data_IF_859577453996
#
_entry.id   IF_859577453996
#
_cell.length_a   1.000
_cell.length_b   1.000
_cell.length_c   1.000
_cell.angle_alpha   90.00
_cell.angle_beta   90.00
_cell.angle_gamma   90.00
#
_symmetry.space_group_name_H-M   'P 1'
#
loop_
_entity.id
_entity.type
_entity.pdbx_description
1 polymer ?
#
# COMPACT_ATOMS: atom_id res chain seq x y z
N UNK A 1 57.57 29.80 42.68
CA UNK A 1 57.92 28.30 42.33
C UNK A 1 56.56 28.28 42.44
N UNK A 2 56.10 27.12 41.68
CA UNK A 2 55.13 25.93 41.91
C UNK A 2 53.58 26.00 42.88
N UNK A 3 52.73 25.57 42.56
CA UNK A 3 51.75 25.21 41.01
C UNK A 3 50.11 24.86 42.13
N UNK A 4 49.22 24.83 40.94
CA UNK A 4 47.83 23.97 41.19
C UNK A 4 47.10 24.02 42.55
N UNK A 5 46.14 24.66 42.16
CA UNK A 5 44.67 23.52 42.02
C UNK A 5 43.62 24.09 41.91
N UNK A 6 42.94 23.19 40.86
CA UNK A 6 41.31 24.21 40.69
C UNK A 6 40.29 23.23 40.65
N UNK A 7 39.17 23.86 41.28
CA UNK A 7 37.73 23.33 41.42
C UNK A 7 36.67 24.20 40.75
N UNK A 8 36.15 23.64 39.39
CA UNK A 8 34.77 24.11 39.23
C UNK A 8 33.74 23.54 39.54
N UNK A 9 32.69 24.72 40.22
CA UNK A 9 31.41 24.36 40.36
C UNK A 9 30.30 24.92 39.82
N UNK A 10 30.01 24.57 38.47
CA UNK A 10 28.86 24.84 37.78
C UNK A 10 27.49 23.82 38.65
N UNK A 11 26.95 25.51 39.02
CA UNK A 11 25.70 25.46 39.15
C UNK A 11 24.45 25.49 38.52
N UNK A 12 24.00 24.45 37.56
CA UNK A 12 23.30 24.64 36.97
C UNK A 12 21.96 24.37 37.59
N UNK A 13 20.95 25.20 37.94
CA UNK A 13 19.95 24.67 38.57
C UNK A 13 18.65 23.79 38.11
N UNK A 14 18.09 22.35 39.50
CA UNK A 14 17.33 21.85 38.53
C UNK A 14 15.91 22.14 39.42
N UNK A 15 15.57 23.01 38.67
CA UNK A 15 13.82 22.83 38.67
C UNK A 15 13.57 23.67 37.18
N UNK A 16 13.16 22.81 36.55
CA UNK A 16 12.38 22.90 34.72
C UNK A 16 11.25 21.63 34.29
N UNK A 17 11.40 20.55 34.79
CA UNK A 17 11.04 19.63 34.04
C UNK A 17 9.40 18.98 34.57
N UNK A 18 8.70 20.18 35.37
CA UNK A 18 7.18 19.66 35.35
C UNK A 18 6.18 20.49 35.17
N UNK A 19 7.49 21.89 34.58
CA UNK A 19 5.64 23.50 33.66
C UNK A 19 5.93 23.37 32.60
N UNK A 20 6.95 22.05 31.79
CA UNK A 20 7.06 21.94 30.42
C UNK A 20 5.74 21.35 30.22
N UNK A 21 5.30 20.24 30.50
CA UNK A 21 4.26 19.36 30.79
C UNK A 21 3.07 19.96 30.81
N UNK A 22 3.17 20.77 31.52
CA UNK A 22 1.59 21.12 31.60
C UNK A 22 1.39 22.25 30.44
N UNK A 23 1.90 22.89 30.12
CA UNK A 23 2.02 24.21 28.74
C UNK A 23 1.73 22.98 27.83
N UNK A 24 1.89 21.83 27.48
CA UNK A 24 1.77 20.68 26.20
C UNK A 24 0.75 20.35 26.02
N UNK A 25 -0.27 20.20 27.33
CA UNK A 25 -1.23 19.51 27.44
C UNK A 25 -2.67 20.48 26.84
N UNK A 26 -2.57 21.93 27.53
CA UNK A 26 -3.53 23.05 27.32
C UNK A 26 -3.05 23.22 25.56
N UNK A 27 -1.72 22.88 24.70
CA UNK A 27 -1.96 23.53 23.43
C UNK A 27 -2.52 22.64 22.79
N UNK A 28 -2.37 21.22 23.47
CA UNK A 28 -2.87 20.04 22.51
C UNK A 28 -4.60 19.96 22.80
N UNK A 29 -5.17 20.23 23.72
CA UNK A 29 -6.45 20.28 23.64
C UNK A 29 -6.83 21.54 22.84
N UNK A 30 -6.26 22.77 22.46
CA UNK A 30 -6.35 23.88 21.76
C UNK A 30 -6.49 22.82 20.17
N UNK A 31 -5.50 22.19 20.27
CA UNK A 31 -5.18 21.41 18.82
C UNK A 31 -6.61 20.60 18.53
N UNK A 32 -7.09 19.96 19.41
CA UNK A 32 -8.16 19.13 19.67
C UNK A 32 -9.22 19.24 19.22
N UNK A 33 -9.54 20.79 19.80
CA UNK A 33 -11.16 21.79 19.36
C UNK A 33 -10.81 22.24 18.19
N UNK A 34 -9.72 23.15 17.07
CA UNK A 34 -9.73 23.20 15.75
C UNK A 34 -9.59 22.24 15.30
N UNK A 35 -9.03 20.88 15.23
CA UNK A 35 -9.46 19.63 14.77
C UNK A 35 -11.18 19.25 14.72
N UNK A 36 -11.45 19.14 15.66
CA UNK A 36 -12.63 18.93 15.79
C UNK A 36 -14.20 19.84 15.03
N UNK A 37 -13.40 21.15 14.46
CA UNK A 37 -14.48 21.95 13.50
C UNK A 37 -13.87 21.63 11.74
N UNK A 38 -12.74 20.74 11.62
CA UNK A 38 -12.74 20.65 10.12
C UNK A 38 -13.61 19.33 9.76
N UNK A 39 -14.26 19.16 8.23
CA UNK A 39 -14.45 17.99 7.63
C UNK A 39 -13.87 17.08 7.74
N UNK A 40 -14.52 15.52 7.64
CA UNK A 40 -13.94 14.39 8.01
C UNK A 40 -12.56 14.16 6.65
N UNK A 41 -13.01 14.96 5.15
CA UNK A 41 -12.09 15.01 4.11
C UNK A 41 -11.18 15.61 4.26
N UNK A 42 -10.94 16.66 5.17
CA UNK A 42 -9.72 17.52 5.36
C UNK A 42 -8.70 16.81 6.66
N UNK A 43 -9.41 16.33 7.49
CA UNK A 43 -8.98 15.56 8.08
C UNK A 43 -8.31 14.04 7.63
N UNK A 44 -8.91 13.44 6.26
CA UNK A 44 -8.09 12.25 5.94
C UNK A 44 -6.86 12.85 5.35
N UNK A 45 -7.29 13.97 4.39
CA UNK A 45 -5.86 14.90 3.58
C UNK A 45 -5.06 15.23 4.74
N UNK A 46 -5.08 15.66 5.83
CA UNK A 46 -3.99 15.99 6.63
C UNK A 46 -3.43 15.04 7.15
N UNK A 47 -4.02 13.80 7.47
CA UNK A 47 -3.39 12.43 8.28
C UNK A 47 -2.58 11.69 7.13
N UNK A 48 -2.92 11.90 6.17
CA UNK A 48 -2.11 11.64 4.55
C UNK A 48 -1.19 12.45 4.81
N UNK A 49 -0.89 13.85 4.23
CA UNK A 49 0.05 14.99 4.54
C UNK A 49 1.31 14.89 5.38
N UNK A 50 0.76 14.45 6.48
CA UNK A 50 1.81 14.90 8.05
C UNK A 50 2.09 13.55 8.51
N UNK A 51 1.17 12.19 8.10
CA UNK A 51 1.18 10.67 8.27
C UNK A 51 1.00 10.48 9.44
N UNK A 52 0.38 8.98 9.76
CA UNK A 52 -0.49 9.01 10.64
C UNK A 52 0.03 8.75 11.98
N UNK A 53 1.20 8.55 11.67
CA UNK A 53 2.11 8.23 13.39
C UNK A 53 2.35 9.76 14.25
N UNK A 54 2.20 10.31 13.74
CA UNK A 54 2.83 11.82 13.89
C UNK A 54 1.03 12.51 14.07
N UNK A 55 0.31 12.26 13.30
CA UNK A 55 -0.95 12.43 13.54
C UNK A 55 -1.69 12.09 14.62
N UNK A 56 -1.41 11.16 15.27
CA UNK A 56 -1.78 10.17 16.35
C UNK A 56 -0.75 11.12 17.48
N UNK A 57 -0.10 11.36 17.52
CA UNK A 57 0.94 11.33 18.55
C UNK A 57 0.42 13.03 18.96
N UNK A 58 0.41 13.81 18.01
CA UNK A 58 0.13 15.45 18.02
C UNK A 58 -1.42 15.20 18.48
N UNK A 59 -2.31 14.92 18.41
CA UNK A 59 -4.04 14.80 18.58
C UNK A 59 -4.27 13.50 19.90
N UNK A 60 -3.62 12.20 20.20
CA UNK A 60 -4.52 11.37 21.45
C UNK A 60 -2.78 11.81 22.41
N UNK A 61 -1.91 12.22 21.50
CA UNK A 61 -0.46 11.88 22.95
C UNK A 61 0.55 11.06 22.12
N UNK A 62 1.25 10.67 23.03
CA UNK A 62 2.00 8.90 23.15
C UNK A 62 1.06 8.48 24.33
N UNK A 63 0.41 7.20 23.87
CA UNK A 63 0.28 6.46 24.64
C UNK A 63 1.25 5.71 25.27
N UNK A 64 1.05 5.92 26.85
CA UNK A 64 1.60 5.06 27.34
C UNK A 64 1.89 3.68 27.56
N UNK A 65 2.98 2.55 26.81
CA UNK A 65 2.98 1.40 26.87
C UNK A 65 2.95 1.11 28.56
N UNK A 66 1.92 0.20 28.49
CA UNK A 66 0.94 -0.36 29.78
C UNK A 66 3.05 -1.29 30.44
N UNK A 67 3.47 -0.95 30.71
CA UNK A 67 4.65 -1.82 31.61
C UNK A 67 3.66 -2.71 32.49
N UNK A 68 3.86 -3.50 31.83
CA UNK A 68 3.21 -4.98 32.96
C UNK A 68 3.40 -4.82 34.34
N UNK A 69 3.00 -4.34 35.17
CA UNK A 69 3.20 -4.02 36.45
C UNK A 69 3.33 -5.64 36.86
N UNK A 70 4.90 -6.05 36.92
CA UNK A 70 5.40 -6.71 37.78
C UNK A 70 5.43 -7.15 39.13
N UNK A 71 4.31 -7.24 39.96
CA UNK A 71 4.51 -7.44 41.63
C UNK A 71 5.92 -8.28 41.77
N UNK A 72 6.80 -7.17 41.97
CA UNK A 72 8.08 -8.16 42.41
C UNK A 72 7.84 -8.49 44.21
N UNK A 73 8.35 -9.18 44.69
CA UNK A 73 7.93 -9.76 46.36
C UNK A 73 9.27 -8.35 46.74
N UNK A 74 8.35 -7.77 47.70
CA UNK A 74 9.02 -6.37 48.20
C UNK A 74 10.25 -7.16 48.73
N UNK A 75 10.32 -8.07 49.57
CA UNK A 75 11.49 -8.78 50.06
C UNK A 75 11.33 -9.93 50.51
N UNK A 76 13.10 -10.69 50.34
CA UNK A 76 12.49 -12.20 50.09
C UNK A 76 11.78 -12.98 50.77
N UNK A 77 11.01 -12.19 51.95
CA UNK A 77 10.53 -13.08 53.34
C UNK A 77 8.99 -12.85 52.66
N UNK A 78 8.88 -11.75 52.40
CA UNK A 78 6.99 -11.31 51.79
C UNK A 78 6.59 -12.32 50.52
N UNK A 79 5.42 -13.01 50.41
CA UNK A 79 4.96 -13.16 49.27
C UNK A 79 4.49 -12.40 48.01
N UNK A 80 4.23 -12.45 47.02
CA UNK A 80 4.24 -11.92 45.69
C UNK A 80 2.58 -11.73 45.56
N UNK A 81 2.45 -10.82 45.12
CA UNK A 81 1.04 -11.10 44.71
C UNK A 81 0.66 -11.20 42.96
N UNK A 82 0.07 -11.84 43.00
CA UNK A 82 -0.16 -12.66 41.61
C UNK A 82 -1.57 -13.14 41.31
N UNK A 83 -2.29 -12.37 40.18
CA UNK A 83 -3.69 -12.19 39.49
C UNK A 83 -4.13 -13.45 39.70
N UNK A 84 -5.60 -13.82 40.39
CA UNK A 84 -6.29 -15.52 40.52
C UNK A 84 -6.57 -15.95 39.01
N UNK A 85 -6.67 -15.21 37.91
CA UNK A 85 -7.13 -15.46 36.78
C UNK A 85 -5.65 -15.86 35.81
N UNK A 86 -3.93 -16.15 35.88
CA UNK A 86 -3.51 -16.48 35.97
C UNK A 86 -2.97 -17.96 36.11
N UNK A 87 -3.50 -18.49 34.29
CA UNK A 87 -3.65 -20.35 34.95
C UNK A 87 -2.47 -20.62 35.49
N UNK A 88 -2.03 -21.49 35.76
CA UNK A 88 -1.00 -22.47 36.11
C UNK A 88 -0.35 -23.08 35.31
N UNK A 89 1.33 -23.09 35.32
CA UNK A 89 2.34 -23.83 33.99
C UNK A 89 1.52 -25.11 34.55
N UNK A 90 0.74 -26.00 32.93
CA UNK A 90 0.77 -27.40 33.67
C UNK A 90 2.55 -27.88 33.15
N UNK A 91 2.78 -28.59 34.53
CA UNK A 91 3.89 -29.75 34.49
C UNK A 91 4.09 -30.40 33.19
N UNK A 92 5.10 -29.75 32.61
CA UNK A 92 5.74 -30.65 30.87
C UNK A 92 6.49 -31.75 31.65
N UNK A 93 5.50 -32.62 32.09
CA UNK A 93 6.47 -34.19 31.75
C UNK A 93 6.95 -34.36 30.63
N UNK A 94 8.56 -34.34 30.95
CA UNK A 94 9.28 -34.48 29.61
C UNK A 94 9.19 -35.88 29.76
N UNK A 95 8.27 -36.41 28.97
CA UNK A 95 8.37 -37.85 28.16
C UNK A 95 9.44 -37.33 27.09
N UNK A 96 10.82 -38.05 27.48
CA UNK A 96 11.64 -38.09 26.00
C UNK A 96 10.66 -39.16 25.26
N UNK A 97 10.36 -38.89 24.52
CA UNK A 97 9.77 -40.07 23.37
C UNK A 97 10.36 -38.28 22.01
N UNK A 98 11.12 -39.43 21.28
CA UNK A 98 12.06 -38.00 19.99
C UNK A 98 10.93 -38.35 19.36
N UNK A 99 9.96 -37.65 19.09
CA UNK A 99 9.28 -36.96 17.85
C UNK A 99 8.55 -35.94 18.05
N UNK A 100 9.18 -34.60 18.09
CA UNK A 100 9.06 -33.51 17.77
C UNK A 100 7.97 -33.63 16.90
N UNK A 101 6.77 -33.93 16.70
CA UNK A 101 5.45 -33.99 15.85
C UNK A 101 5.68 -32.75 15.53
N UNK A 102 6.47 -32.82 14.03
CA UNK A 102 6.81 -31.75 12.96
C UNK A 102 5.11 -30.80 13.38
N UNK A 103 5.41 -30.00 13.63
CA UNK A 103 4.29 -28.78 13.37
C UNK A 103 3.94 -28.74 11.92
N UNK A 104 2.57 -29.33 11.72
CA UNK A 104 1.97 -29.51 10.41
C UNK A 104 1.75 -27.74 10.33
N UNK A 105 2.76 -27.41 9.34
CA UNK A 105 2.42 -26.83 8.29
C UNK A 105 1.33 -26.96 7.59
N UNK A 106 0.37 -25.97 7.00
CA UNK A 106 -0.61 -26.05 6.13
C UNK A 106 -0.10 -26.19 5.07
N UNK A 107 -0.02 -26.98 4.72
CA UNK A 107 1.07 -27.35 3.46
C UNK A 107 -0.33 -26.70 2.08
N UNK A 108 0.37 -25.67 1.18
CA UNK A 108 -0.49 -25.24 0.32
C UNK A 108 0.14 -26.14 -0.94
N UNK A 109 -0.53 -26.59 -1.65
CA UNK A 109 -0.15 -27.41 -2.59
C UNK A 109 0.40 -26.98 -3.87
N UNK A 110 0.33 -25.31 -3.72
CA UNK A 110 0.36 -24.07 -5.07
C UNK A 110 1.50 -23.72 -4.78
N UNK A 111 1.98 -24.14 -3.11
CA UNK A 111 3.46 -23.53 -2.43
C UNK A 111 4.16 -24.67 -1.95
N UNK A 112 4.19 -25.82 -2.25
CA UNK A 112 4.84 -27.03 -1.96
C UNK A 112 5.67 -26.88 -2.50
N UNK A 113 7.32 -27.08 -1.93
CA UNK A 113 8.24 -27.07 -3.13
C UNK A 113 8.75 -28.56 -3.95
N UNK A 114 7.91 -29.46 -3.70
CA UNK A 114 7.51 -30.98 -4.62
C UNK A 114 6.74 -30.23 -5.74
N UNK A 115 6.10 -28.90 -5.89
CA UNK A 115 4.87 -28.63 -6.72
C UNK A 115 5.20 -28.11 -8.24
N UNK A 116 6.81 -28.79 -8.36
CA UNK A 116 7.42 -28.57 -9.79
C UNK A 116 8.20 -27.25 -9.72
N UNK A 117 8.33 -26.58 -11.87
CA UNK A 117 8.61 -25.74 -12.00
C UNK A 117 7.69 -25.09 -13.06
N UNK A 118 7.28 -23.35 -13.28
CA UNK A 118 6.28 -23.18 -13.62
C UNK A 118 6.39 -23.57 -15.16
N UNK A 119 5.87 -24.02 -16.22
CA UNK A 119 5.67 -24.10 -17.71
C UNK A 119 4.39 -23.14 -17.83
N UNK A 120 5.30 -22.01 -18.95
CA UNK A 120 4.78 -20.78 -19.65
C UNK A 120 3.75 -21.75 -20.50
N UNK A 121 3.96 -22.95 -21.38
CA UNK A 121 3.56 -23.46 -22.34
C UNK A 121 1.72 -24.10 -22.00
N UNK A 122 2.25 -25.21 -20.68
CA UNK A 122 1.08 -25.17 -20.51
C UNK A 122 -0.22 -24.36 -19.54
N UNK A 123 0.71 -23.63 -18.69
CA UNK A 123 0.02 -22.18 -18.68
C UNK A 123 -1.25 -21.80 -19.37
N UNK A 124 -0.23 -21.46 -20.62
CA UNK A 124 -1.34 -20.51 -21.46
C UNK A 124 -2.41 -21.58 -21.80
N UNK A 125 -2.15 -22.55 -22.32
CA UNK A 125 -2.84 -24.17 -23.15
C UNK A 125 -4.02 -23.97 -21.81
N UNK A 126 -4.02 -24.41 -20.61
CA UNK A 126 -4.88 -24.96 -19.81
C UNK A 126 -5.41 -22.81 -19.30
N UNK A 127 -5.38 -21.70 -19.77
CA UNK A 127 -5.52 -20.85 -19.19
C UNK A 127 -6.28 -19.88 -20.28
N UNK A 128 -6.43 -20.33 -21.51
CA UNK A 128 -6.92 -20.38 -22.91
C UNK A 128 -8.23 -19.65 -23.07
N UNK A 129 -8.70 -20.00 -22.43
CA UNK A 129 -10.07 -19.78 -21.77
C UNK A 129 -10.65 -18.16 -21.42
N UNK A 130 -9.56 -17.62 -20.46
CA UNK A 130 -9.63 -16.65 -20.11
C UNK A 130 -9.66 -15.64 -21.21
N UNK A 131 -8.94 -15.59 -22.79
CA UNK A 131 -8.63 -14.74 -23.31
C UNK A 131 -10.45 -15.07 -24.41
N UNK A 132 -11.40 -16.01 -24.22
CA UNK A 132 -12.21 -16.05 -24.35
C UNK A 132 -13.38 -15.30 -23.73
N UNK A 133 -12.93 -15.40 -22.50
CA UNK A 133 -13.83 -14.62 -21.78
C UNK A 133 -14.27 -13.20 -21.57
N UNK A 134 -12.86 -12.93 -21.89
CA UNK A 134 -12.26 -10.94 -22.05
C UNK A 134 -12.92 -11.00 -23.16
N UNK A 135 -12.98 -11.65 -24.36
CA UNK A 135 -13.67 -11.36 -26.15
C UNK A 135 -15.05 -11.19 -25.98
N UNK A 136 -15.52 -11.76 -25.13
CA UNK A 136 -17.23 -12.28 -25.14
C UNK A 136 -17.38 -10.98 -24.72
N UNK A 137 -16.87 -10.68 -23.33
CA UNK A 137 -16.98 -9.05 -22.48
C UNK A 137 -17.10 -7.85 -23.70
N UNK A 138 -15.86 -8.03 -24.29
CA UNK A 138 -15.86 -7.05 -25.22
C UNK A 138 -16.57 -6.47 -25.72
N UNK A 139 -16.92 -7.95 -26.45
CA UNK A 139 -17.70 -7.91 -27.99
C UNK A 139 -19.61 -7.47 -27.32
N UNK A 140 -19.79 -8.59 -25.72
CA UNK A 140 -21.20 -7.89 -25.09
C UNK A 140 -21.61 -6.49 -24.74
N UNK A 141 -20.01 -5.59 -24.22
CA UNK A 141 -20.38 -4.36 -24.59
C UNK A 141 -20.04 -3.59 -25.40
N UNK A 142 -19.62 -3.98 -26.78
CA UNK A 142 -19.76 -3.20 -28.10
C UNK A 142 -21.19 -3.06 -28.61
N UNK A 143 -21.66 -4.34 -28.40
CA UNK A 143 -23.23 -4.64 -29.00
C UNK A 143 -24.16 -3.89 -28.05
N UNK A 144 -23.95 -3.78 -26.46
CA UNK A 144 -24.55 -2.81 -25.75
C UNK A 144 -24.67 -1.04 -26.29
N UNK A 145 -23.28 -0.80 -26.92
CA UNK A 145 -23.43 0.18 -26.93
C UNK A 145 -23.93 0.74 -28.42
N UNK A 146 -24.11 -0.27 -29.15
CA UNK A 146 -24.32 0.20 -30.69
C UNK A 146 -25.97 -0.21 -30.29
N UNK A 147 -26.76 -1.18 -29.54
CA UNK A 147 -28.00 -1.15 -28.92
C UNK A 147 -28.46 0.68 -28.69
N UNK A 148 -27.52 0.57 -27.85
CA UNK A 148 -28.12 2.12 -26.94
C UNK A 148 -28.08 3.21 -27.78
N UNK A 149 -27.06 3.17 -29.23
CA UNK A 149 -26.86 4.32 -29.92
C UNK A 149 -28.70 4.11 -31.01
N UNK A 150 -28.79 2.90 -31.16
CA UNK A 150 -29.48 2.88 -32.03
C UNK A 150 -31.32 3.22 -31.49
N UNK A 151 -31.17 2.77 -30.11
CA UNK A 151 -32.32 3.51 -28.85
C UNK A 151 -32.71 4.86 -29.45
N UNK A 152 -31.07 5.51 -28.98
CA UNK A 152 -31.28 6.94 -29.18
C UNK A 152 -31.70 7.48 -30.55
N UNK A 153 -31.35 7.11 -31.55
CA UNK A 153 -31.65 7.43 -33.18
C UNK A 153 -33.33 7.54 -32.98
N UNK A 154 -33.71 6.11 -32.90
CA UNK A 154 -35.27 5.47 -32.84
C UNK A 154 -36.03 7.10 -31.87
N UNK A 155 -35.57 7.32 -30.58
CA UNK A 155 -36.61 8.60 -29.76
C UNK A 155 -36.03 9.65 -30.27
N UNK A 156 -35.12 10.03 -31.10
CA UNK A 156 -34.95 11.65 -31.85
C UNK A 156 -35.88 11.63 -33.58
N UNK A 157 -35.62 10.31 -33.81
CA UNK A 157 -36.97 10.30 -34.79
C UNK A 157 -38.54 10.17 -34.85
N UNK A 158 -38.70 9.32 -33.47
CA UNK A 158 -39.97 9.54 -32.77
C UNK A 158 -40.33 11.01 -32.36
N UNK A 159 -39.32 12.15 -32.42
CA UNK A 159 -39.22 13.76 -31.68
C UNK A 159 -39.10 14.67 -33.01
N UNK A 160 -39.39 13.81 -33.73
CA UNK A 160 -39.38 14.04 -35.44
C UNK A 160 -37.81 14.98 -35.78
N UNK A 161 -37.14 15.10 -34.65
CA UNK A 161 -35.75 15.57 -35.07
C UNK A 161 -34.57 14.43 -36.15
N UNK A 162 -33.74 15.07 -37.18
CA UNK A 162 -32.78 14.43 -37.51
C UNK A 162 -32.05 13.85 -36.96
N UNK A 163 -31.19 12.54 -36.74
CA UNK A 163 -30.65 11.62 -36.27
C UNK A 163 -29.16 12.48 -36.43
N UNK A 164 -28.49 12.82 -36.40
CA UNK A 164 -26.81 13.02 -36.55
C UNK A 164 -25.95 11.72 -36.11
N UNK A 165 -25.24 11.14 -37.74
CA UNK A 165 -24.32 10.02 -37.30
C UNK A 165 -22.87 10.35 -37.11
N UNK A 166 -22.10 9.76 -36.21
CA UNK A 166 -20.72 10.32 -36.40
C UNK A 166 -20.02 9.50 -37.35
N UNK A 167 -18.99 10.23 -37.74
CA UNK A 167 -18.25 9.66 -38.99
C UNK A 167 -17.25 8.38 -38.15
N UNK A 168 -16.58 7.94 -39.10
CA UNK A 168 -15.80 6.34 -38.11
C UNK A 168 -14.62 7.09 -37.39
N UNK A 169 -14.26 7.83 -38.00
CA UNK A 169 -13.17 8.51 -37.34
C UNK A 169 -13.13 9.33 -36.26
N UNK A 170 -14.44 9.62 -35.98
CA UNK A 170 -14.92 10.61 -34.93
C UNK A 170 -15.37 9.22 -33.39
N UNK A 171 -15.97 8.36 -34.15
CA UNK A 171 -16.29 7.33 -33.45
C UNK A 171 -14.69 6.77 -32.25
N UNK A 172 -13.93 6.39 -33.54
CA UNK A 172 -12.63 6.19 -32.93
C UNK A 172 -12.01 6.99 -32.08
N UNK A 173 -11.99 8.47 -31.99
CA UNK A 173 -11.64 9.37 -31.32
C UNK A 173 -11.70 9.49 -30.04
N UNK A 174 -13.53 9.07 -30.05
CA UNK A 174 -14.61 9.51 -29.07
C UNK A 174 -13.85 8.02 -28.29
N UNK A 175 -14.12 6.74 -28.60
CA UNK A 175 -12.78 5.81 -27.30
C UNK A 175 -11.72 5.88 -27.52
N UNK A 176 -10.66 6.76 -28.18
CA UNK A 176 -9.85 6.92 -27.50
C UNK A 176 -9.34 7.72 -26.14
N UNK A 177 -10.69 8.50 -26.41
CA UNK A 177 -10.94 9.68 -24.95
C UNK A 177 -11.26 9.10 -23.84
N UNK A 178 -12.15 8.09 -23.94
CA UNK A 178 -12.82 7.37 -22.63
C UNK A 178 -11.91 6.44 -22.44
N UNK A 179 -10.75 6.08 -22.96
CA UNK A 179 -9.63 5.15 -22.66
C UNK A 179 -8.97 5.38 -22.04
N UNK A 180 -8.39 6.97 -22.42
CA UNK A 180 -7.24 7.92 -21.16
C UNK A 180 -7.88 8.47 -20.37
N UNK A 181 -9.11 8.86 -20.31
CA UNK A 181 -10.04 9.18 -18.90
C UNK A 181 -10.33 7.82 -18.28
N UNK A 182 -10.52 6.70 -18.39
CA UNK A 182 -10.42 5.58 -17.26
C UNK A 182 -9.16 5.43 -16.82
N UNK A 183 -7.79 5.50 -17.93
CA UNK A 183 -6.35 4.99 -17.20
C UNK A 183 -5.81 6.55 -16.57
N UNK A 184 -6.50 7.76 -16.50
CA UNK A 184 -6.09 8.60 -15.53
C UNK A 184 -6.62 8.54 -14.54
N UNK A 185 -8.38 7.90 -14.68
CA UNK A 185 -9.35 7.32 -13.23
C UNK A 185 -8.16 6.64 -12.27
N UNK A 186 -7.89 5.59 -13.47
CA UNK A 186 -7.33 4.42 -12.64
C UNK A 186 -5.91 4.17 -12.03
N UNK A 187 -5.80 5.62 -12.38
CA UNK A 187 -4.06 6.20 -11.68
C UNK A 187 -2.64 4.80 -12.69
N UNK A 188 -3.56 4.65 -13.55
CA UNK A 188 -2.14 3.37 -14.69
C UNK A 188 -1.94 4.46 -15.88
N UNK A 189 -2.15 5.56 -15.90
CA UNK A 189 -2.04 6.42 -17.46
C UNK A 189 -0.05 6.67 -17.12
N UNK A 190 0.47 6.87 -16.05
CA UNK A 190 2.08 6.95 -15.67
C UNK A 190 2.85 5.65 -15.92
N UNK A 191 1.82 4.59 -15.74
CA UNK A 191 2.80 3.10 -16.12
C UNK A 191 2.97 2.83 -17.15
N UNK A 192 1.75 3.46 -17.94
CA UNK A 192 2.07 3.23 -19.53
C UNK A 192 2.31 3.89 -20.20
N UNK A 193 2.63 5.27 -19.84
CA UNK A 193 4.09 6.24 -20.32
C UNK A 193 5.20 5.89 -19.93
N UNK A 194 5.91 5.32 -18.88
CA UNK A 194 6.99 4.82 -18.49
C UNK A 194 6.95 3.44 -19.16
N UNK A 195 6.52 2.39 -19.02
CA UNK A 195 6.57 1.38 -19.83
C UNK A 195 6.92 1.38 -21.45
N UNK A 196 5.83 2.54 -22.35
CA UNK A 196 5.96 3.10 -23.48
C UNK A 196 7.85 3.46 -23.61
N UNK A 197 7.94 4.53 -22.56
CA UNK A 197 9.32 5.50 -22.66
C UNK A 197 10.42 4.03 -22.86
N UNK A 198 10.43 3.15 -21.85
CA UNK A 198 11.55 1.89 -21.65
C UNK A 198 11.44 1.31 -23.09
N UNK A 199 10.10 0.67 -23.51
CA UNK A 199 10.56 -0.02 -24.55
C UNK A 199 10.94 0.77 -25.97
N UNK A 200 10.56 2.17 -26.02
CA UNK A 200 11.45 3.03 -26.94
C UNK A 200 12.71 3.43 -26.86
N UNK A 201 13.33 3.36 -25.58
CA UNK A 201 15.21 3.43 -25.31
C UNK A 201 15.49 2.18 -25.59
N UNK A 202 14.93 0.80 -25.36
CA UNK A 202 15.12 -0.57 -25.63
C UNK A 202 15.69 -0.64 -26.93
N UNK A 203 14.22 0.05 -27.69
CA UNK A 203 14.37 -0.56 -29.07
C UNK A 203 15.31 0.60 -29.94
N UNK A 204 15.59 1.95 -29.36
CA UNK A 204 16.46 2.51 -30.20
C UNK A 204 17.84 1.64 -29.54
N UNK A 205 18.25 1.17 -28.26
CA UNK A 205 19.52 0.45 -28.40
C UNK A 205 19.51 -0.53 -29.20
N UNK A 206 18.65 -1.14 -29.86
CA UNK A 206 19.00 -2.61 -30.24
C UNK A 206 19.13 -2.15 -31.80
N UNK A 207 18.50 -0.91 -32.28
CA UNK A 207 18.48 -0.18 -33.79
C UNK A 207 20.03 0.10 -33.76
N UNK A 208 20.69 0.66 -32.76
CA UNK A 208 21.75 1.25 -32.44
C UNK A 208 23.09 0.00 -32.43
N UNK A 209 22.61 -0.99 -31.70
CA UNK A 209 23.80 -2.07 -31.97
C UNK A 209 23.63 -2.67 -33.42
N UNK A 210 22.76 -2.46 -34.27
CA UNK A 210 22.40 -3.48 -35.39
C UNK A 210 23.40 -2.24 -36.47
N UNK A 211 22.91 -1.30 -36.45
CA UNK A 211 23.54 -0.09 -37.37
C UNK A 211 25.46 -0.26 -37.13
N UNK A 212 25.95 -0.18 -35.50
CA UNK A 212 27.19 -0.41 -35.88
C UNK A 212 27.88 -1.80 -35.98
N UNK A 213 26.83 -2.56 -35.86
CA UNK A 213 27.14 -3.89 -36.45
C UNK A 213 27.21 -3.91 -37.47
N UNK A 214 26.24 -3.46 -38.46
CA UNK A 214 26.25 -3.07 -40.16
C UNK A 214 27.66 -2.12 -40.25
N UNK A 215 27.71 -1.33 -39.67
CA UNK A 215 29.25 -0.88 -40.12
C UNK A 215 30.26 -1.76 -39.89
N UNK A 216 30.66 -2.23 -38.68
CA UNK A 216 31.68 -3.31 -38.70
C UNK A 216 32.15 -4.06 -40.03
N UNK A 217 30.73 -4.72 -40.57
CA UNK A 217 30.92 -5.48 -41.52
C UNK A 217 31.12 -4.88 -43.26
N UNK A 218 31.25 -3.62 -42.93
CA UNK A 218 31.15 -2.68 -44.26
C UNK A 218 32.96 -2.11 -44.19
N UNK A 219 33.61 -2.76 -43.05
CA UNK A 219 35.20 -2.17 -43.33
C UNK A 219 36.11 -3.35 -43.06
N UNK A 220 35.49 -4.84 -43.72
CA UNK A 220 36.00 -5.79 -44.13
C UNK A 220 35.81 -6.40 -45.71
#
# INVERSE_FOLDING_TARGET
MSDTEFENNSIFSKTSRSEELETTEQERANIREQISTLSFEELLKMKEKIGSKLYNETVFGVMKKHTKQGYKRANKNRPREMSSKIKVKKLKQELNTSILTKKSTPRDPRFDPLCGEFDNKTFKSNYKFDNQIREQQKKEMENRKEYNEKISIREKLRKGEKPVFKKKSVKKLESLIEKYEELKKTNKLQKHIEKRSKNLSSRERTLETARCKTIENLDF
#
